data_IF_027273292005
#
_entry.id   IF_027273292005
#
_cell.length_a   1.000
_cell.length_b   1.000
_cell.length_c   1.000
_cell.angle_alpha   90.00
_cell.angle_beta   90.00
_cell.angle_gamma   90.00
#
_symmetry.space_group_name_H-M   'P 1'
#
loop_
_entity.id
_entity.type
_entity.pdbx_description
1 polymer ?
#
# COMPACT_ATOMS: atom_id res chain seq x y z
N UNK A 1 18.01 -18.62 -10.49
CA UNK A 1 17.50 -18.71 -9.54
C UNK A 1 15.87 -18.12 -9.80
N UNK A 2 14.93 -18.58 -8.55
CA UNK A 2 14.06 -18.70 -8.82
C UNK A 2 13.50 -17.57 -7.58
N UNK A 3 13.08 -16.26 -8.10
CA UNK A 3 12.33 -15.08 -7.15
C UNK A 3 11.26 -16.04 -6.01
N UNK A 4 11.48 -14.89 -4.96
CA UNK A 4 11.06 -15.40 -3.77
C UNK A 4 8.95 -15.67 -4.55
N UNK A 5 8.49 -16.37 -3.63
CA UNK A 5 6.72 -15.94 -4.19
C UNK A 5 6.44 -16.74 -2.54
N UNK A 6 5.15 -15.67 -2.05
CA UNK A 6 4.03 -16.16 -0.92
C UNK A 6 3.67 -17.60 -1.07
N UNK A 7 3.98 -18.56 0.16
CA UNK A 7 3.72 -19.43 0.43
C UNK A 7 1.72 -19.37 0.24
N UNK A 8 1.83 -20.80 -0.54
CA UNK A 8 -0.10 -20.58 -1.05
C UNK A 8 -0.80 -21.33 0.38
N UNK A 9 -0.12 -21.88 1.06
CA UNK A 9 -0.24 -22.33 2.36
C UNK A 9 -1.00 -20.70 3.39
N UNK A 10 -0.42 -19.70 2.86
CA UNK A 10 -0.74 -18.69 3.74
C UNK A 10 -2.15 -17.83 2.93
N UNK A 11 -3.29 -17.76 3.56
CA UNK A 11 -4.66 -17.19 3.40
C UNK A 11 -4.60 -16.02 2.42
N UNK A 12 -5.12 -16.04 1.45
CA UNK A 12 -5.00 -14.44 0.63
C UNK A 12 -6.41 -14.03 0.14
N UNK A 13 -6.49 -12.79 0.23
CA UNK A 13 -6.44 -11.85 1.10
C UNK A 13 -6.50 -12.54 2.54
N UNK A 14 -5.85 -12.11 3.84
CA UNK A 14 -6.08 -11.40 5.11
C UNK A 14 -6.00 -10.61 5.76
N UNK A 15 -7.32 -10.67 6.37
CA UNK A 15 -7.14 -9.35 7.98
C UNK A 15 -5.94 -9.47 9.06
N UNK A 16 -5.48 -8.58 8.62
CA UNK A 16 -4.23 -8.84 10.17
C UNK A 16 -4.32 -7.97 11.37
N UNK A 17 -5.07 -7.60 11.14
CA UNK A 17 -5.57 -6.61 12.26
C UNK A 17 -6.89 -5.37 12.64
N UNK A 18 -7.08 -5.52 13.48
CA UNK A 18 -8.16 -4.41 13.86
C UNK A 18 -8.38 -3.78 15.22
N UNK A 19 -8.58 -2.42 15.13
CA UNK A 19 -8.05 -1.57 16.38
C UNK A 19 -9.14 -0.38 16.14
N UNK A 20 -8.92 -0.04 17.49
CA UNK A 20 -9.77 1.78 17.29
C UNK A 20 -8.59 2.67 17.18
N UNK A 21 -8.79 4.18 16.61
CA UNK A 21 -8.44 5.22 16.61
C UNK A 21 -8.40 5.96 18.15
N UNK A 22 -7.22 6.51 18.23
CA UNK A 22 -6.29 7.43 19.45
C UNK A 22 -7.74 8.32 19.88
N UNK A 23 -8.06 8.61 18.66
CA UNK A 23 -8.68 10.08 18.84
C UNK A 23 -10.21 9.90 17.84
N UNK A 24 -11.12 10.66 18.32
CA UNK A 24 -12.51 11.04 18.40
C UNK A 24 -12.51 11.52 16.89
N UNK A 25 -13.32 11.35 15.61
CA UNK A 25 -13.87 12.14 14.60
C UNK A 25 -14.96 12.41 14.55
N UNK A 26 -15.63 13.69 14.31
CA UNK A 26 -17.06 14.31 14.68
C UNK A 26 -18.17 13.12 15.61
N UNK A 27 -17.88 12.90 16.93
CA UNK A 27 -18.01 12.38 17.94
C UNK A 27 -17.84 10.81 17.89
N UNK A 28 -17.27 10.52 16.76
CA UNK A 28 -17.12 8.61 16.63
C UNK A 28 -15.73 8.53 17.13
N UNK A 29 -15.42 7.40 17.69
CA UNK A 29 -14.08 6.92 17.55
C UNK A 29 -13.89 6.03 16.56
N UNK A 30 -13.62 6.34 15.41
CA UNK A 30 -13.01 5.30 14.17
C UNK A 30 -12.58 4.16 14.27
N UNK A 31 -13.30 3.07 13.63
CA UNK A 31 -12.67 1.67 13.94
C UNK A 31 -11.66 1.58 12.29
N UNK A 32 -10.44 0.89 12.58
CA UNK A 32 -9.92 0.12 11.80
C UNK A 32 -9.51 -1.36 11.54
N UNK A 33 -8.95 -1.40 10.29
CA UNK A 33 -8.58 -2.81 9.76
C UNK A 33 -7.38 -2.88 9.04
N UNK A 34 -6.72 -3.61 9.32
CA UNK A 34 -5.43 -3.46 8.31
C UNK A 34 -5.24 -5.22 7.27
N UNK A 35 -5.60 -5.51 6.01
CA UNK A 35 -5.35 -6.44 5.34
C UNK A 35 -4.19 -6.42 4.15
N UNK A 36 -3.95 -7.54 3.78
CA UNK A 36 -3.27 -7.94 2.38
C UNK A 36 -4.26 -6.86 1.20
N UNK A 37 -3.27 -6.51 0.34
CA UNK A 37 -3.75 -5.11 -1.15
C UNK A 37 -4.57 -6.63 -1.79
N UNK A 38 -5.74 -6.41 -2.38
CA UNK A 38 -6.15 -7.49 -3.53
C UNK A 38 -5.65 -6.84 -4.79
N UNK A 39 -5.68 -7.58 -5.75
CA UNK A 39 -5.48 -7.32 -7.39
C UNK A 39 -6.72 -6.08 -7.61
N UNK A 40 -7.66 -6.22 -7.15
CA UNK A 40 -8.79 -5.18 -7.54
C UNK A 40 -8.60 -4.08 -6.92
N UNK A 41 -7.92 -3.49 -5.43
CA UNK A 41 -7.63 -2.15 -5.05
C UNK A 41 -6.35 -1.65 -5.36
N UNK A 42 -5.11 -2.71 -6.75
CA UNK A 42 -3.78 -2.11 -6.59
C UNK A 42 -3.81 -0.62 -6.86
N UNK A 43 -4.85 -0.09 -8.16
CA UNK A 43 -4.99 1.28 -8.82
C UNK A 43 -4.91 2.33 -7.67
N UNK A 44 -6.19 2.00 -7.11
CA UNK A 44 -6.57 2.47 -5.67
C UNK A 44 -5.80 3.39 -4.84
N UNK A 45 -4.77 2.09 -4.69
CA UNK A 45 -3.58 1.79 -3.78
C UNK A 45 -2.14 2.83 -4.07
N UNK A 46 -2.06 2.51 -5.21
CA UNK A 46 -1.02 3.07 -6.17
C UNK A 46 -1.28 4.61 -5.98
N UNK A 47 -3.01 5.61 -6.33
CA UNK A 47 -3.53 6.59 -6.67
C UNK A 47 -3.13 6.94 -5.46
N UNK A 48 -3.65 6.26 -3.97
CA UNK A 48 -3.75 6.72 -2.85
C UNK A 48 -1.97 7.20 -2.58
N UNK A 49 -1.12 6.36 -3.12
CA UNK A 49 0.52 6.64 -2.39
C UNK A 49 0.57 7.20 -3.71
N UNK A 50 0.59 7.69 -4.68
CA UNK A 50 0.79 9.02 -5.13
C UNK A 50 0.65 10.22 -4.73
N UNK A 51 -0.95 10.33 -4.55
CA UNK A 51 -1.23 11.59 -3.74
C UNK A 51 -1.19 11.78 -2.30
N UNK A 52 -0.74 10.88 -1.73
CA UNK A 52 0.27 11.23 -0.44
C UNK A 52 1.63 10.82 -0.26
N UNK A 53 2.28 10.17 -1.00
CA UNK A 53 3.86 9.23 -0.18
C UNK A 53 4.27 10.12 -1.16
N UNK A 54 3.91 10.27 -2.61
CA UNK A 54 5.07 11.47 -3.25
C UNK A 54 5.28 12.59 -3.06
N UNK A 55 4.20 13.20 -2.59
CA UNK A 55 3.99 14.40 -1.65
C UNK A 55 4.78 15.10 -0.90
N UNK A 56 4.49 13.72 0.29
CA UNK A 56 4.58 14.49 1.49
C UNK A 56 6.42 13.60 2.20
N UNK A 57 6.61 12.16 1.40
CA UNK A 57 7.89 11.90 1.73
C UNK A 57 9.23 12.51 1.84
N UNK A 58 9.80 12.90 2.70
CA UNK A 58 11.03 14.21 2.71
C UNK A 58 11.72 13.87 1.60
N UNK A 59 12.77 12.52 1.09
CA UNK A 59 13.00 12.35 0.08
C UNK A 59 12.35 13.06 -1.54
N UNK A 60 10.93 12.51 -1.42
CA UNK A 60 10.45 13.11 -2.58
C UNK A 60 9.78 14.32 -2.63
N UNK A 61 9.66 15.12 -1.41
CA UNK A 61 9.34 16.45 -2.03
C UNK A 61 10.08 17.24 -2.03
N UNK A 62 11.84 16.74 -1.22
CA UNK A 62 12.48 17.89 -1.33
C UNK A 62 13.63 17.27 -2.94
N UNK A 63 13.02 15.88 -3.63
CA UNK A 63 13.85 16.09 -4.87
C UNK A 63 12.75 16.80 -5.50
N UNK A 64 11.79 17.24 -5.70
CA UNK A 64 10.38 17.50 -6.72
C UNK A 64 9.74 16.51 -7.62
N UNK A 65 9.82 15.38 -6.73
CA UNK A 65 9.20 13.79 -7.87
C UNK A 65 8.00 14.27 -8.01
N UNK A 66 7.23 14.73 -7.42
CA UNK A 66 6.25 14.81 -7.52
C UNK A 66 5.10 15.66 -8.86
N UNK A 67 6.49 16.42 -8.98
CA UNK A 67 6.12 17.35 -10.43
C UNK A 67 6.59 17.10 -11.20
N UNK A 68 7.70 15.88 -11.34
CA UNK A 68 8.24 14.35 -12.57
C UNK A 68 7.61 14.13 -12.62
N UNK A 69 6.82 14.17 -14.17
CA UNK A 69 5.63 13.57 -14.82
C UNK A 69 6.49 11.93 -14.93
N UNK A 70 7.77 11.38 -15.76
CA UNK A 70 8.64 10.35 -15.83
C UNK A 70 9.05 9.77 -14.02
N UNK A 71 9.01 10.27 -12.82
CA UNK A 71 9.57 10.04 -12.25
C UNK A 71 8.29 8.75 -11.59
N UNK A 72 6.87 9.87 -11.89
CA UNK A 72 5.74 9.48 -11.06
C UNK A 72 5.62 8.13 -12.51
N UNK A 73 5.70 8.47 -13.21
CA UNK A 73 5.26 6.93 -13.60
C UNK A 73 6.13 5.44 -13.47
N UNK A 74 7.69 5.95 -13.25
CA UNK A 74 8.27 4.73 -12.22
C UNK A 74 8.16 4.23 -11.60
N UNK A 75 7.49 5.43 -10.45
CA UNK A 75 6.90 4.98 -9.21
C UNK A 75 6.20 3.77 -9.48
N UNK A 76 4.72 4.22 -10.35
CA UNK A 76 3.49 3.93 -10.40
C UNK A 76 4.25 1.96 -11.53
N UNK A 77 5.08 2.24 -12.08
CA UNK A 77 5.36 0.80 -12.28
C UNK A 77 5.96 0.23 -11.33
N UNK A 78 6.99 1.01 -10.40
CA UNK A 78 7.73 -0.26 -9.24
C UNK A 78 6.70 -0.73 -8.23
N UNK A 79 5.15 -0.07 -8.10
CA UNK A 79 4.37 -0.42 -6.90
C UNK A 79 3.32 -1.17 -7.70
N UNK A 80 3.25 -1.44 -9.01
CA UNK A 80 2.92 -2.58 -9.24
C UNK A 80 3.30 -3.91 -9.70
N UNK A 81 4.61 -4.04 -9.80
CA UNK A 81 5.54 -4.98 -9.85
C UNK A 81 5.90 -5.42 -8.88
N UNK A 82 6.04 -4.61 -7.53
CA UNK A 82 5.82 -5.03 -6.24
C UNK A 82 4.62 -5.90 -5.53
N UNK A 83 3.45 -5.12 -5.88
CA UNK A 83 2.26 -5.46 -5.48
C UNK A 83 1.89 -7.00 -5.65
N UNK A 84 2.30 -7.86 -7.03
CA UNK A 84 2.19 -8.67 -7.64
C UNK A 84 2.48 -9.65 -6.60
N UNK A 85 3.57 -9.58 -5.37
CA UNK A 85 4.25 -10.32 -4.66
C UNK A 85 3.40 -10.61 -3.65
N UNK A 86 2.08 -9.78 -3.32
CA UNK A 86 0.85 -10.03 -2.46
C UNK A 86 1.46 -10.22 -1.12
N UNK A 87 2.11 -9.35 -0.92
CA UNK A 87 3.00 -8.74 0.28
C UNK A 87 2.78 -7.52 0.65
N UNK A 88 1.58 -6.34 -0.12
CA UNK A 88 1.44 -5.19 1.14
C UNK A 88 0.52 -4.95 1.08
N UNK A 89 -0.06 -4.18 2.37
CA UNK A 89 -0.86 -4.01 3.08
C UNK A 89 -1.38 -2.45 3.11
N UNK A 90 -2.66 -2.90 3.30
CA UNK A 90 -3.68 -1.57 3.38
C UNK A 90 -4.26 -1.56 4.68
N UNK A 91 -4.06 -0.29 5.27
CA UNK A 91 -5.03 -0.21 6.42
C UNK A 91 -6.41 0.88 5.64
N UNK A 92 -7.70 0.71 6.10
CA UNK A 92 -8.77 0.80 6.18
C UNK A 92 -9.57 1.85 7.47
N UNK A 93 -9.60 2.43 7.07
CA UNK A 93 -10.88 3.01 7.86
C UNK A 93 -12.55 2.60 8.38
N UNK A 94 -13.07 1.90 8.86
CA UNK A 94 -14.81 1.42 8.56
C UNK A 94 -15.62 3.14 8.29
N UNK A 95 -16.57 3.02 7.21
CA UNK A 95 -17.41 4.24 6.75
C UNK A 95 -18.72 3.55 7.69
N UNK A 96 -18.67 5.42 8.14
CA UNK A 96 -20.08 5.44 9.09
C UNK A 96 -21.50 5.34 8.23
N UNK A 97 -21.48 5.63 6.81
CA UNK A 97 -22.55 5.05 6.02
C UNK A 97 -22.06 3.36 5.78
N UNK A 98 -23.90 3.05 6.03
CA UNK A 98 -23.66 1.39 6.43
C UNK A 98 -23.56 1.18 4.44
N UNK A 99 -24.35 1.69 3.51
CA UNK A 99 -23.67 1.69 2.17
C UNK A 99 -22.45 2.35 1.67
N UNK A 100 -21.35 2.58 2.71
CA UNK A 100 -20.20 3.22 1.86
C UNK A 100 -18.91 2.15 1.66
N UNK A 101 -17.87 2.41 0.91
CA UNK A 101 -16.82 1.59 1.33
C UNK A 101 -15.93 1.99 2.20
N UNK A 102 -15.10 1.21 2.95
CA UNK A 102 -14.27 1.54 3.50
C UNK A 102 -13.17 2.72 3.06
N UNK A 103 -12.80 3.18 3.44
CA UNK A 103 -11.87 4.36 3.66
C UNK A 103 -10.49 4.11 3.64
N UNK A 104 -9.17 4.47 2.47
CA UNK A 104 -7.71 3.80 2.41
C UNK A 104 -7.53 4.94 3.77
N UNK A 105 -6.86 4.43 5.00
CA UNK A 105 -5.88 5.28 5.87
C UNK A 105 -4.67 5.11 5.59
N UNK A 106 -3.98 4.42 4.95
CA UNK A 106 -3.01 4.24 4.99
C UNK A 106 -2.33 2.81 4.04
N UNK A 107 -1.54 2.93 2.98
CA UNK A 107 -0.93 1.70 2.62
C UNK A 107 0.36 1.52 3.01
N UNK A 108 1.07 -0.09 2.44
CA UNK A 108 2.79 -0.34 2.59
C UNK A 108 2.44 -1.27 1.20
N UNK A 109 3.08 -0.95 0.47
CA UNK A 109 3.67 -1.68 -0.63
C UNK A 109 5.06 -2.07 -0.55
N UNK A 110 5.21 -3.60 -0.04
CA UNK A 110 6.62 -4.21 0.24
C UNK A 110 6.85 -5.45 -0.67
N UNK A 111 8.06 -5.66 -0.87
CA UNK A 111 8.57 -6.45 -1.56
C UNK A 111 9.76 -7.53 -0.91
N UNK A 112 10.21 -8.49 -1.20
CA UNK A 112 10.84 -9.13 -0.81
C UNK A 112 12.29 -9.59 -2.03
N UNK A 113 13.21 -8.75 -1.30
CA UNK A 113 14.48 -9.10 -2.62
C UNK A 113 15.85 -9.56 -1.47
N UNK A 114 16.70 -10.68 -2.19
CA UNK A 114 17.38 -11.41 -1.93
C UNK A 114 19.05 -10.92 -2.53
N UNK A 115 20.08 -10.83 -1.48
CA UNK A 115 21.45 -11.00 -2.21
C UNK A 115 21.54 -11.81 -3.34
N UNK A 116 20.86 -12.44 -3.56
CA UNK A 116 21.09 -13.51 -5.00
C UNK A 116 20.49 -13.60 -5.94
N UNK A 117 18.97 -12.54 -5.65
CA UNK A 117 18.57 -12.01 -7.25
C UNK A 117 18.93 -11.62 -8.17
N UNK A 118 18.78 -11.97 -9.10
CA UNK A 118 19.30 -11.33 -10.27
C UNK A 118 19.22 -10.16 -10.71
N UNK A 119 18.34 -9.71 -10.35
CA UNK A 119 17.88 -7.82 -10.13
C UNK A 119 18.69 -7.27 -9.26
N UNK A 120 19.33 -7.86 -8.45
CA UNK A 120 19.57 -7.06 -6.87
C UNK A 120 20.74 -6.22 -7.46
N UNK A 121 21.40 -6.89 -8.31
CA UNK A 121 23.02 -5.94 -8.53
C UNK A 121 22.99 -5.33 -9.94
N UNK A 122 22.25 -4.83 -10.35
CA UNK A 122 21.78 -3.93 -11.20
C UNK A 122 21.77 -2.42 -10.43
#
# INVERSE_FOLDING_TARGET
MTRWRRPDSVPYPSVWSRFNGPKEINGIIPRFFIQDITEEQYEDVIQFMENGFLRDETLCKFSGLAEDHDSVEDYRKMWRYILEDRLGLVCYMENTDPNGKPIIAGANCTHIIRKTDPDFME
#
